data_IF_913260149595
#
_entry.id   IF_913260149595
#
_cell.length_a   1.000
_cell.length_b   1.000
_cell.length_c   1.000
_cell.angle_alpha   90.00
_cell.angle_beta   90.00
_cell.angle_gamma   90.00
#
_symmetry.space_group_name_H-M   'P 1'
#
loop_
_entity.id
_entity.type
_entity.pdbx_description
1 polymer ?
#
# COMPACT_ATOMS: atom_id res chain seq x y z
N UNK A 1 -17.55 25.94 -4.94
CA UNK A 1 -16.82 25.02 -4.90
C UNK A 1 -17.00 24.56 -6.15
N UNK A 2 -15.77 23.62 -7.34
CA UNK A 2 -15.74 23.52 -8.55
C UNK A 2 -15.76 21.67 -7.98
N UNK A 3 -16.66 21.42 -8.49
CA UNK A 3 -16.77 19.78 -8.03
C UNK A 3 -15.92 19.10 -8.46
N UNK A 4 -15.04 18.14 -8.10
CA UNK A 4 -14.06 17.66 -8.50
C UNK A 4 -14.13 16.32 -9.40
N UNK A 5 -13.89 16.63 -11.13
CA UNK A 5 -14.03 15.47 -12.14
C UNK A 5 -13.19 14.20 -11.50
N UNK A 6 -14.47 13.28 -11.74
CA UNK A 6 -14.29 11.99 -11.62
C UNK A 6 -13.94 10.88 -12.94
N UNK A 7 -13.44 11.65 -14.10
CA UNK A 7 -13.32 11.09 -15.14
C UNK A 7 -12.36 11.67 -16.25
N UNK A 8 -11.15 11.17 -16.57
CA UNK A 8 -10.13 11.75 -17.73
C UNK A 8 -10.49 12.27 -18.80
N UNK A 9 -10.52 13.79 -19.24
CA UNK A 9 -10.73 13.78 -20.47
C UNK A 9 -10.17 13.12 -21.64
N UNK A 10 -10.85 12.90 -23.05
CA UNK A 10 -10.11 11.79 -23.57
C UNK A 10 -8.57 12.68 -24.43
N UNK A 11 -8.27 13.77 -24.40
CA UNK A 11 -6.87 14.27 -24.34
C UNK A 11 -5.42 13.69 -23.21
N UNK A 12 -6.18 13.82 -22.41
CA UNK A 12 -5.40 12.77 -20.99
C UNK A 12 -5.17 11.82 -21.22
N UNK A 13 -6.33 10.78 -21.68
CA UNK A 13 -6.42 9.61 -21.81
C UNK A 13 -5.24 9.01 -22.84
N UNK A 14 -5.64 9.91 -23.86
CA UNK A 14 -4.14 9.79 -24.74
C UNK A 14 -3.11 9.88 -24.54
N UNK A 15 -2.63 10.79 -23.90
CA UNK A 15 -1.41 11.25 -23.20
C UNK A 15 -0.89 10.06 -22.40
N UNK A 16 -1.51 9.19 -21.23
CA UNK A 16 -1.32 8.27 -20.28
C UNK A 16 -1.01 7.23 -21.11
N UNK A 17 -2.16 6.75 -22.54
CA UNK A 17 -2.63 6.04 -23.67
C UNK A 17 -0.48 5.74 -23.85
N UNK A 18 -0.22 6.63 -24.29
CA UNK A 18 1.12 6.77 -25.32
C UNK A 18 2.17 6.76 -24.20
N UNK A 19 2.25 7.33 -22.93
CA UNK A 19 3.05 6.53 -22.02
C UNK A 19 3.13 4.76 -21.55
N UNK A 20 2.03 4.58 -21.85
CA UNK A 20 1.53 3.24 -21.10
C UNK A 20 2.45 2.12 -22.51
N UNK A 21 2.35 2.51 -23.86
CA UNK A 21 3.06 1.96 -24.78
C UNK A 21 4.20 2.23 -25.12
N UNK A 22 4.93 3.39 -24.83
CA UNK A 22 6.34 3.80 -24.39
C UNK A 22 6.89 2.66 -23.27
N UNK A 23 6.33 2.73 -22.06
CA UNK A 23 6.28 1.76 -21.11
C UNK A 23 6.95 0.37 -21.37
N UNK A 24 5.48 0.07 -22.25
CA UNK A 24 5.30 -1.58 -22.32
C UNK A 24 6.64 -2.09 -23.28
N UNK A 25 6.98 -1.34 -24.03
CA UNK A 25 7.88 -1.03 -25.07
C UNK A 25 9.65 -1.41 -25.07
N UNK A 26 9.51 -0.47 -23.82
CA UNK A 26 10.84 -0.56 -22.94
C UNK A 26 11.19 -1.88 -22.18
N UNK A 27 9.84 -2.47 -21.24
CA UNK A 27 9.76 -3.71 -20.85
C UNK A 27 9.87 -4.49 -21.38
N UNK A 28 9.46 -4.95 -22.97
CA UNK A 28 9.71 -6.21 -23.62
C UNK A 28 11.00 -6.04 -24.39
N UNK A 29 11.81 -5.01 -24.51
CA UNK A 29 12.96 -4.96 -24.55
C UNK A 29 14.16 -5.45 -23.23
N UNK A 30 13.46 -6.04 -22.47
CA UNK A 30 14.84 -5.64 -21.20
C UNK A 30 15.99 -5.08 -21.09
N UNK A 31 15.40 -3.53 -21.40
CA UNK A 31 16.36 -2.53 -21.21
C UNK A 31 16.85 -1.86 -20.15
N UNK A 32 15.89 -2.44 -19.27
CA UNK A 32 15.52 -1.90 -17.68
C UNK A 32 14.17 -1.69 -17.47
N UNK A 33 13.81 -1.46 -16.19
CA UNK A 33 12.36 -1.26 -15.68
C UNK A 33 11.29 -0.99 -16.92
N UNK A 34 10.54 -1.08 -16.85
CA UNK A 34 9.39 -0.04 -17.76
C UNK A 34 9.60 1.16 -17.60
N UNK A 35 9.81 1.70 -16.86
CA UNK A 35 9.14 3.28 -16.29
C UNK A 35 8.33 3.27 -15.56
N UNK A 36 7.75 2.80 -15.60
CA UNK A 36 5.85 3.03 -15.12
C UNK A 36 5.73 4.09 -14.40
N UNK A 37 6.94 4.15 -13.09
CA UNK A 37 7.18 5.77 -12.50
C UNK A 37 7.01 6.90 -12.76
N UNK A 38 7.19 7.00 -14.16
CA UNK A 38 6.74 8.36 -14.73
C UNK A 38 5.34 8.15 -15.72
N UNK A 39 4.30 7.14 -15.33
CA UNK A 39 3.36 7.32 -15.54
C UNK A 39 2.51 7.14 -14.21
N UNK A 40 3.09 7.30 -13.00
CA UNK A 40 2.03 7.23 -11.90
C UNK A 40 2.56 9.04 -11.25
N UNK A 41 4.26 9.67 -11.80
CA UNK A 41 3.99 10.62 -11.71
C UNK A 41 3.67 12.03 -12.65
N UNK A 42 3.37 11.40 -13.30
CA UNK A 42 2.45 12.32 -14.34
C UNK A 42 0.98 12.27 -13.92
N UNK A 43 0.51 11.34 -13.57
CA UNK A 43 -0.76 11.14 -13.20
C UNK A 43 -1.08 11.86 -12.33
N UNK A 44 -0.16 11.71 -11.24
CA UNK A 44 -0.66 12.56 -9.82
C UNK A 44 -0.24 14.54 -10.24
N UNK A 45 0.62 14.87 -10.97
CA UNK A 45 0.75 15.79 -11.81
C UNK A 45 -0.60 16.05 -12.39
N UNK A 46 -1.34 15.85 -13.34
CA UNK A 46 -2.36 15.94 -13.93
C UNK A 46 -3.33 15.75 -12.51
N UNK A 47 -3.92 15.00 -11.89
CA UNK A 47 -4.79 15.53 -11.15
C UNK A 47 -4.92 16.35 -10.37
N UNK A 48 -3.64 16.45 -9.51
CA UNK A 48 -3.71 18.44 -9.04
C UNK A 48 -3.77 19.23 -9.99
N UNK A 49 -2.77 19.38 -10.86
CA UNK A 49 -3.01 20.89 -11.95
C UNK A 49 -3.90 20.90 -12.60
N UNK A 50 -4.76 19.88 -13.17
CA UNK A 50 -5.80 20.01 -14.44
C UNK A 50 -7.34 19.45 -13.84
N UNK A 51 -7.61 18.74 -12.30
CA UNK A 51 -8.74 17.62 -11.76
C UNK A 51 -9.08 18.40 -10.80
N UNK A 52 -8.45 19.47 -9.92
CA UNK A 52 -8.57 20.34 -9.13
C UNK A 52 -8.67 19.28 -7.72
N UNK A 53 -7.48 18.24 -7.81
CA UNK A 53 -7.54 17.33 -6.56
C UNK A 53 -6.08 17.99 -5.64
N UNK A 54 -6.49 17.81 -4.35
CA UNK A 54 -5.52 18.63 -3.55
C UNK A 54 -4.03 17.66 -3.56
N UNK A 55 -3.16 18.32 -3.08
CA UNK A 55 -1.85 17.15 -2.91
C UNK A 55 -2.31 16.59 -1.75
N UNK A 56 -2.81 16.41 -0.69
CA UNK A 56 -3.32 15.80 0.02
C UNK A 56 -4.47 14.47 0.03
N UNK A 57 -4.41 14.67 -1.40
CA UNK A 57 -5.50 13.73 -1.44
C UNK A 57 -5.29 12.53 -1.49
N UNK A 58 -6.04 11.76 -1.20
CA UNK A 58 -5.67 9.73 -0.50
C UNK A 58 -5.18 9.21 -2.00
N UNK A 59 -5.85 9.58 -3.36
CA UNK A 59 -5.58 9.02 -4.58
C UNK A 59 -3.83 9.35 -5.13
N UNK A 60 -3.94 10.86 -4.86
CA UNK A 60 -2.54 11.58 -5.55
C UNK A 60 -1.27 11.29 -4.58
N UNK A 61 -1.65 10.75 -3.26
CA UNK A 61 -0.56 10.71 -2.38
C UNK A 61 -0.41 9.39 -2.53
N UNK A 62 -1.52 8.39 -2.46
CA UNK A 62 -0.91 6.84 -3.26
C UNK A 62 0.06 6.98 -4.75
N UNK A 63 -0.61 8.17 -5.53
CA UNK A 63 0.15 7.96 -7.02
C UNK A 63 2.22 7.92 -6.81
N UNK A 64 1.79 9.37 -5.71
CA UNK A 64 3.51 10.15 -5.57
C UNK A 64 3.98 8.60 -4.61
N UNK A 65 3.47 7.72 -4.02
CA UNK A 65 4.37 6.80 -3.13
C UNK A 65 4.46 5.64 -4.32
N UNK A 66 3.83 5.50 -4.77
CA UNK A 66 3.69 4.24 -6.11
C UNK A 66 4.63 4.87 -7.23
N UNK A 67 4.63 6.01 -7.77
CA UNK A 67 6.38 6.49 -8.53
C UNK A 67 7.67 6.25 -7.19
N UNK A 68 7.85 6.85 -5.93
CA UNK A 68 8.73 6.09 -5.62
C UNK A 68 9.08 4.58 -5.46
N UNK A 69 8.48 3.67 -4.89
CA UNK A 69 8.24 2.53 -5.08
C UNK A 69 8.80 1.80 -6.50
N UNK A 70 7.81 2.27 -7.68
CA UNK A 70 8.59 1.32 -8.87
C UNK A 70 9.63 2.42 -9.40
N UNK A 71 10.15 3.47 -8.97
CA UNK A 71 11.54 4.21 -9.63
C UNK A 71 12.69 3.36 -8.08
N UNK A 72 12.27 2.82 -7.58
CA UNK A 72 13.18 1.70 -6.37
C UNK A 72 14.27 3.08 -5.56
N UNK A 73 13.00 4.56 -5.18
CA UNK A 73 14.02 5.18 -4.89
C UNK A 73 13.26 6.02 -3.82
N UNK A 74 14.18 6.92 -2.81
CA UNK A 74 12.78 7.61 -1.92
C UNK A 74 12.41 6.78 -0.85
N UNK A 75 11.59 7.36 0.36
CA UNK A 75 11.27 6.65 1.73
C UNK A 75 10.25 5.93 1.63
N UNK A 76 9.43 6.04 0.56
CA UNK A 76 8.32 5.12 0.39
C UNK A 76 8.58 3.75 -0.61
N UNK A 77 9.65 3.72 -1.61
CA UNK A 77 10.52 2.86 -1.52
C UNK A 77 11.17 2.36 -0.42
N UNK A 78 12.11 2.52 -0.01
CA UNK A 78 12.89 2.02 0.79
C UNK A 78 11.50 1.21 1.95
N UNK A 79 10.22 1.87 2.33
CA UNK A 79 9.49 1.45 3.64
C UNK A 79 9.18 -0.04 2.93
N UNK A 80 8.63 0.07 1.48
CA UNK A 80 7.72 -0.79 0.84
C UNK A 80 8.00 -2.20 0.53
N UNK A 81 9.57 -1.87 -0.01
CA UNK A 81 10.66 -2.85 -0.37
C UNK A 81 11.05 -3.74 1.12
N UNK A 82 11.58 -3.08 1.84
CA UNK A 82 12.30 -3.42 3.22
C UNK A 82 10.91 -4.48 4.19
N UNK A 83 9.54 -3.74 4.15
CA UNK A 83 8.40 -4.53 4.50
C UNK A 83 8.04 -6.00 3.35
N UNK A 84 8.28 -5.91 1.91
CA UNK A 84 8.26 -6.98 1.44
C UNK A 84 8.87 -7.87 1.93
N UNK A 85 10.07 -7.44 1.66
CA UNK A 85 10.86 -8.36 1.74
C UNK A 85 11.14 -9.28 2.92
N UNK A 86 10.98 -8.59 4.23
CA UNK A 86 10.57 -8.78 5.39
C UNK A 86 9.78 -9.87 5.67
N UNK A 87 8.22 -9.81 4.80
CA UNK A 87 7.36 -10.93 5.39
C UNK A 87 7.39 -11.75 4.31
N UNK A 88 8.66 -12.09 3.62
CA UNK A 88 9.01 -12.86 2.36
C UNK A 88 10.41 -13.77 3.48
N UNK A 89 11.06 -13.09 4.34
CA UNK A 89 11.94 -14.04 5.25
C UNK A 89 11.10 -14.53 6.07
N UNK A 90 10.27 -13.71 6.89
CA UNK A 90 9.27 -14.52 7.98
C UNK A 90 8.26 -15.51 7.45
N UNK A 91 7.98 -15.73 6.66
CA UNK A 91 6.95 -16.62 5.53
C UNK A 91 7.94 -17.64 5.13
N UNK A 92 9.10 -17.25 4.30
CA UNK A 92 10.01 -18.56 3.34
C UNK A 92 10.95 -18.41 3.77
N UNK A 93 11.29 -18.07 4.86
CA UNK A 93 12.82 -17.69 5.10
C UNK A 93 13.86 -17.26 3.93
N UNK A 94 13.23 -16.58 3.02
CA UNK A 94 13.74 -16.08 1.61
C UNK A 94 14.16 -14.63 1.80
N UNK A 95 14.98 -14.05 0.45
CA UNK A 95 14.64 -12.67 0.23
C UNK A 95 13.96 -12.59 -1.42
N UNK A 96 13.52 -10.92 -1.07
CA UNK A 96 13.12 -10.89 -2.87
C UNK A 96 13.73 -10.04 -3.62
N UNK A 97 14.25 -11.14 -4.41
CA UNK A 97 15.26 -10.02 -5.69
C UNK A 97 14.72 -8.95 -6.05
N UNK A 98 15.68 -7.97 -6.14
CA UNK A 98 15.28 -6.69 -6.66
C UNK A 98 14.36 -6.37 -7.81
N UNK A 99 15.10 -7.59 -8.73
CA UNK A 99 13.97 -7.80 -10.20
C UNK A 99 12.71 -8.60 -9.89
N UNK A 100 12.56 -9.25 -8.65
CA UNK A 100 10.93 -9.96 -8.54
C UNK A 100 10.50 -8.78 -7.54
N UNK A 101 11.02 -7.90 -6.98
CA UNK A 101 10.34 -6.66 -6.39
C UNK A 101 9.71 -5.57 -7.18
N UNK A 102 10.81 -5.61 -8.38
CA UNK A 102 10.39 -4.65 -9.13
C UNK A 102 9.10 -4.43 -10.23
N UNK A 103 9.31 -6.26 -10.92
CA UNK A 103 8.36 -6.74 -11.20
C UNK A 103 6.87 -6.88 -10.32
N UNK A 104 7.42 -7.18 -9.16
CA UNK A 104 5.78 -6.79 -8.16
C UNK A 104 5.52 -5.40 -8.36
N UNK A 105 5.95 -4.20 -8.34
CA UNK A 105 5.65 -2.77 -8.63
C UNK A 105 5.24 -2.63 -10.14
N UNK A 106 5.98 -2.81 -10.87
CA UNK A 106 5.39 -2.79 -12.32
C UNK A 106 3.80 -3.89 -12.65
N UNK A 107 3.54 -4.69 -12.02
CA UNK A 107 2.44 -5.50 -12.47
C UNK A 107 1.60 -4.93 -11.07
N UNK A 108 1.96 -3.93 -10.21
CA UNK A 108 0.21 -2.80 -9.79
C UNK A 108 0.12 -1.49 -10.73
N UNK A 109 1.06 -1.63 -11.41
CA UNK A 109 0.97 -0.13 -12.64
C UNK A 109 0.29 -0.50 -13.86
N UNK A 110 0.75 -1.79 -14.31
CA UNK A 110 -0.09 -2.40 -15.52
C UNK A 110 -1.57 -2.83 -15.38
N UNK A 111 -1.85 -3.62 -13.31
CA UNK A 111 -3.25 -3.53 -13.58
C UNK A 111 -3.96 -2.13 -13.46
N UNK A 112 -3.12 -1.43 -12.41
CA UNK A 112 -4.34 0.25 -12.43
C UNK A 112 -4.47 0.50 -14.36
N UNK A 113 -3.42 0.07 -15.08
CA UNK A 113 -3.52 0.69 -16.29
C UNK A 113 -4.33 0.32 -16.88
N UNK A 114 -5.18 -1.49 -17.15
CA UNK A 114 -5.77 -2.38 -17.29
C UNK A 114 -7.29 -1.79 -17.82
N UNK A 115 -7.23 -0.86 -15.14
CA UNK A 115 -8.12 -0.89 -15.30
C UNK A 115 -8.96 0.26 -15.62
N UNK A 116 -8.15 1.69 -15.86
CA UNK A 116 -8.53 2.76 -16.03
C UNK A 116 -8.53 3.14 -17.54
N UNK A 117 -8.41 1.69 -18.66
CA UNK A 117 -8.66 1.81 -19.91
C UNK A 117 -9.72 0.87 -20.00
N UNK A 118 -10.41 0.43 -18.97
CA UNK A 118 -11.55 -0.27 -19.07
C UNK A 118 -11.00 -1.93 -19.90
N UNK A 119 -10.21 -2.58 -19.20
CA UNK A 119 -9.31 -3.52 -19.92
C UNK A 119 -9.34 -4.71 -19.15
N UNK A 120 -9.59 -4.22 -17.83
CA UNK A 120 -9.61 -4.89 -16.52
C UNK A 120 -10.24 -5.85 -16.04
N UNK A 121 -10.76 -5.87 -14.60
CA UNK A 121 -11.95 -6.37 -13.99
C UNK A 121 -13.12 -6.01 -14.25
N UNK A 122 -13.29 -4.56 -14.29
CA UNK A 122 -14.21 -3.62 -14.57
C UNK A 122 -14.13 -2.63 -15.56
N UNK A 123 -14.61 -2.86 -16.91
CA UNK A 123 -14.71 -2.19 -17.91
C UNK A 123 -15.39 -1.15 -17.86
N UNK A 124 -16.67 -1.09 -16.98
CA UNK A 124 -17.07 0.39 -16.50
C UNK A 124 -16.10 1.72 -16.28
N UNK A 125 -15.28 1.18 -15.90
CA UNK A 125 -14.44 2.22 -15.03
C UNK A 125 -13.65 2.77 -16.14
N UNK A 126 -13.64 2.50 -17.42
CA UNK A 126 -12.80 3.23 -18.76
C UNK A 126 -12.85 4.87 -18.33
N UNK A 127 -11.63 5.64 -18.16
CA UNK A 127 -11.49 7.08 -17.79
C UNK A 127 -11.66 7.67 -16.31
N UNK A 128 -12.25 6.39 -15.55
CA UNK A 128 -12.60 6.59 -14.08
C UNK A 128 -11.58 7.11 -13.69
N UNK A 129 -11.12 7.95 -12.80
CA UNK A 129 -9.99 8.32 -11.79
C UNK A 129 -10.40 7.61 -10.40
N UNK A 130 -9.51 6.59 -10.72
CA UNK A 130 -9.69 5.37 -9.32
C UNK A 130 -9.68 6.15 -8.35
N UNK A 131 -10.69 5.56 -7.81
CA UNK A 131 -10.93 5.87 -6.07
C UNK A 131 -10.15 5.16 -5.06
N UNK A 132 -9.49 5.75 -4.18
CA UNK A 132 -8.38 4.70 -2.99
C UNK A 132 -8.96 3.59 -2.64
N UNK A 133 -9.97 2.96 -2.05
CA UNK A 133 -10.82 1.65 -2.38
C UNK A 133 -10.34 1.13 -3.43
N UNK A 134 -10.76 1.55 -4.87
CA UNK A 134 -10.83 0.93 -5.94
C UNK A 134 -9.18 0.24 -6.10
N UNK A 135 -7.99 1.37 -5.90
CA UNK A 135 -6.66 1.16 -5.85
C UNK A 135 -6.32 0.01 -4.83
N UNK A 136 -7.12 0.08 -3.40
CA UNK A 136 -6.48 -0.64 -3.31
C UNK A 136 -7.06 -2.07 -2.93
N UNK A 137 -7.93 -2.60 -3.15
CA UNK A 137 -9.05 -3.56 -3.77
C UNK A 137 -8.62 -4.35 -5.12
N UNK A 138 -7.98 -3.36 -5.80
CA UNK A 138 -8.09 -4.39 -7.26
C UNK A 138 -6.60 -4.09 -7.62
N UNK A 139 -6.25 -2.11 -7.27
CA UNK A 139 -5.10 -2.76 -8.88
C UNK A 139 -3.59 -3.23 -7.52
N UNK A 140 -3.39 -2.60 -6.59
CA UNK A 140 -2.42 -2.66 -5.51
C UNK A 140 -2.24 -4.28 -4.78
N UNK A 141 -3.43 -4.83 -5.14
CA UNK A 141 -3.55 -6.76 -4.68
C UNK A 141 -2.33 -7.25 -5.88
N UNK A 142 -1.88 -6.91 -6.59
CA UNK A 142 -0.60 -7.31 -7.20
C UNK A 142 0.52 -7.65 -7.16
N UNK A 143 1.09 -6.90 -6.05
CA UNK A 143 1.98 -7.24 -5.32
C UNK A 143 2.12 -8.84 -5.13
N UNK A 144 0.65 -8.63 -4.11
CA UNK A 144 0.50 -10.49 -3.32
C UNK A 144 0.68 -11.32 -4.37
N UNK A 145 0.15 -11.40 -5.88
CA UNK A 145 0.05 -11.99 -6.94
C UNK A 145 1.45 -12.43 -7.62
N UNK A 146 2.35 -11.48 -7.68
CA UNK A 146 3.66 -11.67 -8.29
C UNK A 146 5.11 -12.13 -6.86
N UNK A 147 4.62 -11.98 -5.43
CA UNK A 147 5.55 -11.94 -4.60
C UNK A 147 5.39 -13.45 -3.73
N UNK A 148 3.95 -13.20 -3.27
CA UNK A 148 3.33 -14.57 -2.25
C UNK A 148 2.43 -15.40 -2.96
N UNK A 149 1.87 -15.88 -3.95
CA UNK A 149 0.82 -16.40 -4.59
C UNK A 149 1.90 -17.85 -4.61
N UNK A 150 2.56 -18.51 -3.43
CA UNK A 150 2.98 -19.96 -3.30
C UNK A 150 2.31 -20.79 -3.05
N UNK A 151 1.17 -20.40 -2.27
CA UNK A 151 0.46 -21.58 -1.59
C UNK A 151 -0.69 -20.65 -1.94
N UNK A 152 -1.60 -20.83 -2.48
CA UNK A 152 -3.21 -20.01 -2.34
C UNK A 152 -3.96 -20.18 -1.35
N UNK A 153 -3.56 -21.24 -0.43
CA UNK A 153 -4.31 -21.57 0.92
C UNK A 153 -3.75 -20.26 2.16
N UNK A 154 -2.28 -20.28 1.46
CA UNK A 154 -1.80 -18.91 2.16
C UNK A 154 -2.62 -17.61 2.23
N UNK A 155 -3.13 -17.12 3.86
CA UNK A 155 -3.52 -15.71 3.73
C UNK A 155 -2.68 -14.86 3.02
N UNK A 156 -1.03 -14.58 2.60
CA UNK A 156 -0.61 -13.96 1.84
C UNK A 156 -0.62 -14.11 0.50
N UNK A 157 -0.89 -15.34 0.07
CA UNK A 157 -1.72 -15.24 -1.16
C UNK A 157 -2.76 -14.76 -2.21
N UNK A 158 -3.20 -14.17 -2.97
CA UNK A 158 -4.09 -13.27 -3.49
C UNK A 158 -5.70 -13.86 -3.14
N UNK A 159 -5.40 -15.35 -3.31
CA UNK A 159 -6.97 -16.07 -2.80
C UNK A 159 -7.53 -15.93 -1.15
N UNK A 160 -5.98 -15.94 -0.72
CA UNK A 160 -6.19 -16.06 0.47
C UNK A 160 -6.30 -14.34 1.72
N UNK A 161 -6.57 -13.57 0.79
CA UNK A 161 -6.79 -12.31 1.06
C UNK A 161 -5.51 -10.96 1.49
N UNK A 162 -4.44 -12.01 0.91
CA UNK A 162 -2.88 -10.52 0.26
C UNK A 162 -2.60 -9.57 1.82
N UNK A 163 -2.67 -10.99 2.86
CA UNK A 163 -2.29 -10.68 4.11
C UNK A 163 -0.79 -9.84 4.05
N UNK A 164 -0.04 -10.30 2.91
CA UNK A 164 1.63 -10.20 3.38
C UNK A 164 1.87 -9.10 2.55
N UNK A 165 0.52 -8.33 1.79
CA UNK A 165 1.10 -6.84 0.92
C UNK A 165 1.41 -5.54 2.04
N UNK A 166 2.05 -4.91 1.27
CA UNK A 166 2.85 -3.39 2.47
C UNK A 166 1.09 -2.66 2.43
N UNK A 167 0.30 -2.63 1.40
CA UNK A 167 -1.20 -2.07 1.49
C UNK A 167 -1.72 -2.05 2.78
N UNK A 168 -1.73 -3.56 2.69
CA UNK A 168 -2.69 -4.09 4.48
C UNK A 168 -2.55 -2.65 5.29
N UNK A 169 -1.34 -2.51 5.62
CA UNK A 169 -1.31 -1.17 6.65
C UNK A 169 -1.04 -0.15 6.08
N UNK A 170 -0.71 0.36 4.84
CA UNK A 170 -0.31 1.39 4.63
C UNK A 170 -1.19 2.32 3.92
N UNK A 171 -2.32 1.47 3.34
CA UNK A 171 -3.44 2.25 2.92
C UNK A 171 -4.58 2.92 3.70
N UNK A 172 -4.18 2.17 5.18
CA UNK A 172 -5.05 2.91 6.10
C UNK A 172 -4.43 4.69 6.67
N UNK A 173 -3.59 4.50 6.00
CA UNK A 173 -2.92 6.09 5.68
C UNK A 173 -3.22 7.05 5.19
N UNK A 174 -3.90 5.85 3.67
CA UNK A 174 -4.71 7.26 2.77
C UNK A 174 -6.41 7.07 3.16
N UNK A 175 -6.61 6.77 4.56
CA UNK A 175 -8.16 6.97 4.70
C UNK A 175 -8.65 5.29 4.37
N UNK A 176 -8.04 4.91 3.86
CA UNK A 176 -8.38 3.07 3.74
C UNK A 176 -8.30 2.32 3.89
N UNK A 177 -9.27 1.99 4.86
CA UNK A 177 -8.76 0.50 6.25
C UNK A 177 -8.68 -0.65 5.26
N UNK A 178 -7.24 -1.21 4.73
CA UNK A 178 -7.36 -2.78 4.23
C UNK A 178 -6.64 -3.98 5.28
N UNK A 179 -6.85 -3.19 7.19
CA UNK A 179 -6.54 -4.47 7.77
C UNK A 179 -7.04 -5.74 8.03
N UNK A 180 -8.33 -5.50 7.18
CA UNK A 180 -9.28 -6.73 7.45
C UNK A 180 -8.46 -7.90 6.72
N UNK A 181 -7.46 -7.64 6.08
CA UNK A 181 -6.79 -8.56 4.72
C UNK A 181 -5.72 -9.54 6.06
N UNK A 182 -5.45 -8.93 7.59
CA UNK A 182 -4.70 -9.96 8.69
C UNK A 182 -5.41 -10.88 9.08
N UNK A 183 -6.73 -11.16 8.77
CA UNK A 183 -8.05 -11.48 9.75
C UNK A 183 -9.29 -12.08 9.28
N UNK A 184 -9.03 -13.32 9.66
CA UNK A 184 -10.23 -14.51 8.81
C UNK A 184 -10.55 -14.54 7.60
N UNK A 185 -9.19 -14.18 6.80
CA UNK A 185 -8.88 -13.94 5.40
C UNK A 185 -9.71 -13.24 4.42
N UNK A 186 -10.61 -11.91 5.25
CA UNK A 186 -10.95 -11.03 4.67
C UNK A 186 -13.08 -11.08 4.98
N UNK A 187 -13.74 -12.99 5.74
CA UNK A 187 -14.41 -12.99 5.69
C UNK A 187 -15.02 -12.47 6.52
N UNK A 188 -16.56 -12.14 6.08
CA UNK A 188 -17.53 -11.44 7.15
C UNK A 188 -18.08 -12.64 8.00
N UNK A 189 -18.44 -12.48 9.23
CA UNK A 189 -17.83 -11.49 9.90
C UNK A 189 -16.41 -11.76 10.07
N UNK A 190 -15.38 -10.80 10.45
CA UNK A 190 -14.16 -10.50 10.71
C UNK A 190 -13.75 -10.79 12.19
N UNK A 191 -13.16 -12.24 12.19
CA UNK A 191 -13.12 -12.63 13.74
C UNK A 191 -11.16 -13.13 13.28
N UNK A 192 -10.65 -12.95 14.74
CA UNK A 192 -9.17 -14.05 14.91
C UNK A 192 -9.85 -15.17 15.40
N UNK A 193 -9.53 -15.98 13.87
CA UNK A 193 -10.18 -17.74 14.55
C UNK A 193 -9.12 -18.44 13.80
N UNK A 194 -8.02 -18.17 14.35
CA UNK A 194 -6.66 -19.25 13.25
C UNK A 194 -5.75 -18.83 13.99
N UNK A 195 -4.71 -19.39 13.67
CA UNK A 195 -3.12 -19.55 14.48
C UNK A 195 -2.36 -18.19 12.67
N UNK A 196 -2.81 -18.68 11.94
CA UNK A 196 -2.59 -17.73 10.86
C UNK A 196 -3.11 -16.23 10.24
N UNK A 197 -4.17 -15.49 11.48
CA UNK A 197 -4.62 -14.40 11.82
C UNK A 197 -3.44 -13.62 13.02
N UNK A 198 -3.03 -14.33 13.69
CA UNK A 198 -2.12 -13.87 14.76
C UNK A 198 -1.01 -13.77 13.91
N UNK A 199 -0.18 -14.70 13.35
CA UNK A 199 0.91 -14.73 12.71
C UNK A 199 0.72 -13.60 11.39
N UNK A 200 0.04 -13.59 10.69
CA UNK A 200 -0.20 -12.05 9.88
C UNK A 200 -0.45 -10.77 10.61
N UNK A 201 -1.01 -10.37 11.50
CA UNK A 201 -0.69 -9.68 12.49
C UNK A 201 0.78 -9.35 12.91
N UNK A 202 1.19 -10.02 13.47
CA UNK A 202 2.94 -10.27 14.24
C UNK A 202 3.49 -10.13 12.91
N UNK A 203 3.87 -10.10 11.74
CA UNK A 203 4.24 -10.36 10.30
C UNK A 203 4.27 -8.84 10.04
N UNK A 204 3.54 -8.65 9.59
CA UNK A 204 2.70 -6.79 9.36
C UNK A 204 3.50 -6.45 10.37
N UNK A 205 3.03 -6.30 11.29
CA UNK A 205 3.82 -5.44 12.70
C UNK A 205 5.47 -5.40 12.66
N UNK A 206 6.36 -6.35 12.63
CA UNK A 206 7.60 -6.65 12.56
C UNK A 206 8.56 -6.05 10.80
N UNK A 207 7.76 -6.56 9.84
CA UNK A 207 8.05 -6.12 8.31
C UNK A 207 7.53 -4.45 8.88
N UNK A 208 6.33 -4.03 8.85
CA UNK A 208 6.55 -2.65 9.29
C UNK A 208 7.37 -1.75 10.14
N UNK A 209 7.50 -2.34 10.89
CA UNK A 209 8.81 -1.63 11.99
C UNK A 209 9.96 -1.39 11.18
N UNK A 210 10.97 -2.92 10.32
CA UNK A 210 11.28 -2.36 9.98
C UNK A 210 11.50 -1.36 8.43
N UNK A 211 10.12 -1.74 7.27
CA UNK A 211 10.61 -0.72 7.13
C UNK A 211 10.07 0.33 7.00
N UNK A 212 9.17 1.15 8.27
CA UNK A 212 10.02 2.61 9.07
C UNK A 212 11.10 2.79 9.28
N UNK A 213 11.82 1.74 10.22
CA UNK A 213 13.13 2.22 10.59
C UNK A 213 13.74 2.41 9.20
N UNK A 214 14.02 1.34 8.14
CA UNK A 214 14.59 1.75 7.08
C UNK A 214 14.51 3.16 5.70
N UNK A 215 12.92 3.46 6.08
CA UNK A 215 12.60 4.43 5.59
C UNK A 215 12.89 5.87 6.34
N UNK A 216 13.40 5.54 7.39
CA UNK A 216 13.10 7.16 8.51
C UNK A 216 14.67 7.10 7.91
N UNK A 217 15.31 6.30 7.97
CA UNK A 217 17.22 6.45 7.91
C UNK A 217 17.44 6.70 6.47
N UNK A 218 16.76 6.56 5.39
CA UNK A 218 16.81 6.85 4.12
C UNK A 218 16.41 8.32 3.91
N UNK A 219 15.20 9.07 4.60
CA UNK A 219 15.11 10.56 5.03
C UNK A 219 15.76 11.20 5.96
N UNK A 220 17.59 10.46 6.19
CA UNK A 220 18.35 11.76 7.33
C UNK A 220 17.34 11.49 8.41
N UNK A 221 15.96 10.77 9.08
CA UNK A 221 16.09 10.81 10.37
C UNK A 221 17.18 9.89 11.31
N UNK A 222 17.25 10.35 12.39
CA UNK A 222 18.01 9.35 13.60
C UNK A 222 17.04 8.21 14.13
N UNK A 223 17.56 7.26 14.94
CA UNK A 223 16.88 6.07 15.58
C UNK A 223 16.00 6.02 16.19
N UNK A 224 16.60 7.41 16.92
CA UNK A 224 15.44 7.69 17.93
C UNK A 224 14.23 8.46 17.88
N UNK A 225 14.03 9.58 16.46
CA UNK A 225 13.48 10.02 15.73
C UNK A 225 12.47 9.45 14.90
N UNK A 226 13.05 8.06 14.75
CA UNK A 226 12.45 6.53 14.11
C UNK A 226 11.20 6.13 15.16
N UNK A 227 11.78 5.99 16.09
CA UNK A 227 11.33 5.18 17.16
C UNK A 227 10.22 5.77 17.85
N UNK A 228 10.60 7.34 17.99
CA UNK A 228 9.07 8.40 18.38
C UNK A 228 8.24 8.24 17.11
N UNK A 229 8.32 8.55 16.32
CA UNK A 229 7.26 8.32 15.05
C UNK A 229 6.96 6.80 14.99
N UNK A 230 7.57 5.80 15.41
CA UNK A 230 6.99 4.76 15.26
C UNK A 230 6.18 4.65 16.52
N UNK A 231 6.22 4.64 17.31
CA UNK A 231 5.45 4.47 19.17
C UNK A 231 4.28 5.81 19.50
N UNK A 232 4.69 6.81 18.69
CA UNK A 232 3.46 7.93 17.94
C UNK A 232 2.58 7.58 17.13
N UNK A 233 2.58 6.74 16.04
CA UNK A 233 2.15 6.24 14.95
C UNK A 233 0.92 5.63 15.57
N UNK A 234 -0.63 5.71 15.06
CA UNK A 234 -1.72 4.91 14.82
C UNK A 234 -1.51 3.07 14.88
N UNK A 235 -0.41 2.67 14.46
CA UNK A 235 -0.04 1.57 14.05
C UNK A 235 0.63 0.83 15.87
N UNK A 236 1.32 1.86 16.76
CA UNK A 236 2.06 1.83 17.68
C UNK A 236 0.58 1.22 18.59
N UNK A 237 -0.14 2.27 18.73
CA UNK A 237 -1.85 2.06 19.31
C UNK A 237 -2.67 1.20 19.09
N UNK A 238 -2.80 0.91 17.91
CA UNK A 238 -3.24 -0.24 17.14
C UNK A 238 -2.32 -1.48 18.18
N UNK A 239 -1.69 -1.51 18.36
CA UNK A 239 -0.95 -2.45 18.43
C UNK A 239 -0.82 -2.60 20.23
N UNK A 240 -0.93 -2.17 21.11
CA UNK A 240 -0.88 -1.43 22.43
C UNK A 240 -2.24 -2.01 23.47
N UNK A 241 -3.16 -1.76 22.14
CA UNK A 241 -4.44 -2.57 22.09
C UNK A 241 -4.59 -4.13 22.17
N UNK A 242 -3.57 -4.59 21.11
CA UNK A 242 -3.27 -6.10 21.26
C UNK A 242 -3.01 -6.82 21.90
N UNK A 243 -1.74 -6.10 22.58
CA UNK A 243 -0.67 -6.74 23.82
C UNK A 243 -1.00 -6.77 24.79
N UNK A 244 -2.22 -5.52 25.11
CA UNK A 244 -3.12 -5.81 26.31
C UNK A 244 -4.33 -6.70 26.53
N UNK A 245 -5.01 -6.94 25.23
CA UNK A 245 -5.66 -8.01 24.61
C UNK A 245 -4.91 -9.28 24.96
N UNK A 246 -3.51 -9.45 24.64
CA UNK A 246 -2.72 -11.08 24.68
C UNK A 246 -2.54 -10.98 26.48
N UNK A 247 -2.29 -10.14 27.04
CA UNK A 247 -2.27 -10.08 28.74
C UNK A 247 -3.08 -10.42 29.67
N UNK A 248 -4.35 -10.19 28.94
CA UNK A 248 -5.75 -10.25 29.34
C UNK A 248 -6.09 -12.28 28.95
N UNK A 249 -5.43 -13.22 29.37
CA UNK A 249 -5.38 -14.63 28.83
C UNK A 249 -6.47 -15.01 29.52
N UNK A 250 -7.74 -14.60 30.11
CA UNK A 250 -9.20 -14.52 30.43
C UNK A 250 -10.28 -14.42 29.55
N UNK A 251 -10.31 -13.63 28.72
CA UNK A 251 -11.09 -12.59 28.18
C UNK A 251 -11.15 -12.67 26.58
N UNK A 252 -10.21 -13.80 26.05
CA UNK A 252 -10.03 -13.67 24.36
C UNK A 252 -10.86 -14.22 23.59
N UNK A 253 -12.53 -14.41 23.90
CA UNK A 253 -13.51 -14.30 23.26
C UNK A 253 -14.50 -13.43 22.21
N UNK A 254 -14.70 -12.37 23.47
CA UNK A 254 -15.43 -11.89 23.55
C UNK A 254 -15.66 -10.46 23.35
N UNK A 255 -14.54 -9.75 24.29
CA UNK A 255 -14.46 -8.37 24.29
C UNK A 255 -13.09 -7.87 23.03
N UNK A 256 -12.46 -8.68 22.23
CA UNK A 256 -11.58 -7.95 21.29
C UNK A 256 -12.48 -7.51 20.44
N UNK A 257 -13.38 -8.41 19.54
CA UNK A 257 -14.34 -7.68 18.65
C UNK A 257 -15.13 -6.94 19.20
N UNK A 258 -15.61 -6.18 20.59
CA UNK A 258 -16.18 -4.57 20.37
C UNK A 258 -15.24 -3.71 20.72
N UNK A 259 -14.04 -3.91 21.07
CA UNK A 259 -12.99 -2.61 21.46
C UNK A 259 -12.22 -2.13 20.47
N UNK A 260 -12.42 -3.30 19.21
CA UNK A 260 -11.42 -3.00 17.96
C UNK A 260 -12.52 -2.47 16.90
N UNK A 261 -13.89 -2.77 17.10
CA UNK A 261 -15.05 -1.83 16.40
C UNK A 261 -15.53 -0.14 17.14
N UNK A 262 -15.07 -0.48 18.30
CA UNK A 262 -15.58 0.98 18.84
C UNK A 262 -14.55 2.07 19.24
N UNK A 263 -13.40 1.48 18.39
CA UNK A 263 -12.31 2.58 18.15
C UNK A 263 -11.68 2.72 16.91
N UNK A 264 -12.29 2.08 16.50
CA UNK A 264 -11.52 2.08 14.78
C UNK A 264 -11.50 3.40 13.88
N UNK A 265 -12.58 3.98 14.80
CA UNK A 265 -12.58 5.54 14.35
C UNK A 265 -11.64 6.48 14.76
N UNK A 266 -11.28 6.91 15.57
CA UNK A 266 -10.39 7.66 16.22
C UNK A 266 -9.01 7.14 16.18
N UNK A 267 -8.75 5.85 15.93
CA UNK A 267 -7.01 5.53 16.02
C UNK A 267 -6.67 5.72 14.76
N UNK A 268 -7.19 5.80 14.14
CA UNK A 268 -7.14 5.85 11.95
C UNK A 268 -7.39 6.88 11.69
N UNK A 269 -7.94 7.84 12.11
CA UNK A 269 -8.32 9.16 11.27
C UNK A 269 -7.21 9.94 11.29
N UNK A 270 -6.06 10.15 12.05
CA UNK A 270 -5.11 11.15 12.16
C UNK A 270 -3.75 10.37 11.33
N UNK A 271 -3.89 9.48 10.41
CA UNK A 271 -2.74 8.99 9.48
C UNK A 271 -2.24 9.50 8.57
N UNK A 272 -3.38 10.74 8.09
CA UNK A 272 -2.85 11.09 6.79
C UNK A 272 -0.98 12.44 7.07
N UNK A 273 -1.57 12.33 8.30
CA UNK A 273 -0.15 13.70 9.22
C UNK A 273 0.92 13.17 8.98
N UNK A 274 0.99 11.51 9.23
CA UNK A 274 2.43 10.57 9.62
C UNK A 274 2.71 10.61 8.10
N UNK A 275 1.99 10.15 6.60
CA UNK A 275 2.11 10.08 5.36
C UNK A 275 2.68 11.79 5.04
N UNK A 276 2.16 12.45 5.45
CA UNK A 276 2.42 14.18 5.26
C UNK A 276 4.18 14.25 5.97
N UNK A 277 4.15 13.70 6.92
CA UNK A 277 5.62 13.85 7.90
C UNK A 277 6.96 13.42 7.26
N UNK A 278 6.61 11.88 6.79
CA UNK A 278 7.63 10.94 5.72
C UNK A 278 7.68 11.38 4.77
N UNK A 279 6.61 12.23 4.17
CA UNK A 279 6.55 13.05 2.50
C UNK A 279 7.45 14.48 2.39
N UNK A 280 7.02 15.22 3.43
CA UNK A 280 7.86 16.50 4.03
C UNK A 280 8.89 16.70 4.21
N UNK A 281 9.20 15.71 5.11
CA UNK A 281 10.75 15.44 5.90
C UNK A 281 11.66 14.67 5.00
N UNK A 282 10.97 14.66 3.65
CA UNK A 282 12.46 13.93 1.98
C UNK A 282 12.78 15.73 1.54
N UNK A 283 13.98 16.22 2.25
CA UNK A 283 14.13 17.42 1.89
C UNK A 283 15.33 17.42 0.59
N UNK A 284 14.29 16.37 -0.67
CA UNK A 284 15.05 16.34 -1.72
C UNK A 284 14.22 16.40 -2.91
N UNK A 285 13.22 17.40 -3.23
CA UNK A 285 13.12 18.11 -4.31
C UNK A 285 13.84 19.74 -4.63
N UNK A 286 14.70 19.82 -5.09
CA UNK A 286 15.11 20.71 -6.42
C UNK A 286 15.82 19.88 -6.95
#
# INVERSE_FOLDING_TARGET
>A
MLDKLTFLKPEDMQTIAKMRDEANARDAQQAGTGRYYEIYEAFANLLVNKYNYETSDSTVLWLRGATEANAGRGVMSELIRVYSDMQAQLRYNEHVSIDLMQKASDAVTKKMLLNLFGEGDDPASYSEIPAIDKIGNTDATAVGEVLFNRDLKDSASRDGGNAAWSGTLLFTLLRNDQTWRLIGRGNSPLKIDSLNDWRDILYAYYSYKKGVMAAAKKGGATYLDTLILFNGSNVSKALSSVTELLSDTVTLGRTGYSYFNEQRGDVFDKGGTLFQTLWSGSKHFN
#
